data_IF_315420862200
#
_entry.id   IF_315420862200
#
_cell.length_a   1.000
_cell.length_b   1.000
_cell.length_c   1.000
_cell.angle_alpha   90.00
_cell.angle_beta   90.00
_cell.angle_gamma   90.00
#
_symmetry.space_group_name_H-M   'P 1'
#
loop_
_entity.id
_entity.type
_entity.pdbx_description
1 polymer ?
#
# COMPACT_ATOMS: atom_id res chain seq x y z
N UNK A 1 -1.91 29.80 -42.36
CA UNK A 1 -2.39 30.61 -41.52
C UNK A 1 -3.58 29.39 -41.21
N UNK A 2 -3.75 28.59 -40.55
CA UNK A 2 -5.58 28.30 -40.47
C UNK A 2 -6.26 29.32 -39.88
N UNK A 3 -7.33 29.15 -40.29
CA UNK A 3 -8.47 30.20 -40.20
C UNK A 3 -9.17 30.27 -38.95
N UNK A 4 -9.35 31.40 -38.35
CA UNK A 4 -10.05 31.54 -36.62
C UNK A 4 -11.13 30.38 -36.53
N UNK A 5 -11.66 30.40 -37.94
CA UNK A 5 -12.85 29.48 -37.65
C UNK A 5 -12.54 27.61 -37.26
N UNK A 6 -11.26 27.23 -38.41
CA UNK A 6 -10.96 25.79 -38.02
C UNK A 6 -9.65 25.99 -36.37
N UNK A 7 -9.11 26.70 -36.13
CA UNK A 7 -9.09 27.13 -34.55
C UNK A 7 -10.11 27.04 -33.88
N UNK A 8 -11.10 27.84 -33.61
CA UNK A 8 -12.27 27.45 -32.80
C UNK A 8 -12.74 26.19 -32.83
N UNK A 9 -12.91 25.47 -33.89
CA UNK A 9 -13.04 23.49 -34.19
C UNK A 9 -12.40 23.16 -33.78
N UNK A 10 -11.04 23.01 -33.57
CA UNK A 10 -10.11 22.53 -32.68
C UNK A 10 -9.84 22.64 -31.75
N UNK A 11 -10.18 23.87 -31.11
CA UNK A 11 -10.02 24.07 -29.73
C UNK A 11 -11.31 23.22 -29.00
N UNK A 12 -12.77 23.57 -29.69
CA UNK A 12 -13.56 23.20 -29.41
C UNK A 12 -13.63 21.54 -29.68
N UNK A 13 -13.37 20.56 -30.73
CA UNK A 13 -13.06 19.39 -30.95
C UNK A 13 -12.19 18.78 -29.31
N UNK A 14 -11.03 19.50 -29.22
CA UNK A 14 -10.02 19.25 -28.12
C UNK A 14 -10.99 18.94 -26.91
N UNK A 15 -11.63 20.77 -26.28
CA UNK A 15 -12.48 20.25 -25.34
C UNK A 15 -13.30 19.61 -24.98
N UNK A 16 -14.32 18.83 -26.18
CA UNK A 16 -15.17 18.13 -26.77
C UNK A 16 -14.28 16.78 -26.15
N UNK A 17 -13.07 16.21 -26.91
CA UNK A 17 -12.60 15.45 -26.07
C UNK A 17 -12.27 14.77 -25.10
N UNK A 18 -12.08 16.35 -23.96
CA UNK A 18 -11.80 16.81 -22.49
C UNK A 18 -13.09 16.01 -22.04
N UNK A 19 -14.21 16.64 -22.49
CA UNK A 19 -15.24 16.22 -21.50
C UNK A 19 -15.91 14.91 -21.44
N UNK A 20 -16.02 14.08 -22.14
CA UNK A 20 -16.87 13.05 -22.66
C UNK A 20 -15.95 11.76 -21.90
N UNK A 21 -14.35 11.72 -21.49
CA UNK A 21 -13.59 10.24 -21.58
C UNK A 21 -13.75 10.44 -19.71
N UNK A 22 -14.81 10.02 -19.40
CA UNK A 22 -14.98 9.38 -18.11
C UNK A 22 -14.19 8.00 -18.03
N UNK A 23 -13.32 7.42 -17.41
CA UNK A 23 -12.50 6.74 -17.53
C UNK A 23 -12.47 5.72 -17.91
N UNK A 24 -12.42 4.63 -18.88
CA UNK A 24 -13.43 3.69 -19.85
C UNK A 24 -13.09 2.53 -18.66
N UNK A 25 -13.90 1.83 -18.24
CA UNK A 25 -14.31 0.49 -17.30
C UNK A 25 -13.38 -0.43 -17.71
N UNK A 26 -13.12 -0.47 -19.20
CA UNK A 26 -11.99 -1.56 -20.48
C UNK A 26 -10.85 -1.34 -19.92
N UNK A 27 -10.25 -0.04 -19.21
CA UNK A 27 -8.93 0.15 -18.48
C UNK A 27 -8.27 -0.96 -17.59
N UNK A 28 -9.37 -1.00 -16.16
CA UNK A 28 -9.06 -1.77 -14.98
C UNK A 28 -9.60 -2.99 -15.30
N UNK A 29 -9.94 -3.49 -16.25
CA UNK A 29 -11.21 -4.81 -16.61
C UNK A 29 -9.64 -5.40 -17.38
N UNK A 30 -9.33 -5.10 -18.52
CA UNK A 30 -7.96 -5.48 -19.23
C UNK A 30 -6.51 -5.60 -18.35
N UNK A 31 -6.25 -4.92 -17.52
CA UNK A 31 -5.13 -4.94 -16.04
C UNK A 31 -5.60 -6.08 -15.39
N UNK A 32 -7.09 -6.10 -15.22
CA UNK A 32 -7.26 -7.12 -13.77
C UNK A 32 -7.35 -8.54 -14.83
N UNK A 33 -7.22 -8.80 -15.94
CA UNK A 33 -7.48 -9.74 -16.76
C UNK A 33 -6.20 -10.08 -16.89
N UNK A 34 -5.20 -9.33 -17.58
CA UNK A 34 -3.92 -9.58 -17.88
C UNK A 34 -2.90 -9.52 -16.00
N UNK A 35 -3.44 -9.21 -15.32
CA UNK A 35 -2.85 -9.64 -13.18
C UNK A 35 -3.25 -11.20 -13.16
N UNK A 36 -4.69 -11.62 -13.82
CA UNK A 36 -5.23 -12.75 -13.21
C UNK A 36 -3.93 -14.13 -14.26
N UNK A 37 -4.09 -13.54 -15.77
CA UNK A 37 -3.04 -14.80 -16.33
C UNK A 37 -2.05 -14.32 -15.67
N UNK A 38 -0.70 -13.23 -15.24
CA UNK A 38 0.27 -13.27 -14.55
C UNK A 38 -0.03 -14.36 -13.55
N UNK A 39 -0.66 -14.32 -13.04
CA UNK A 39 -0.47 -14.47 -11.44
C UNK A 39 -0.77 -16.75 -11.34
N UNK A 40 -1.48 -16.97 -12.66
CA UNK A 40 -1.82 -18.47 -12.85
C UNK A 40 -0.40 -18.83 -13.64
N UNK A 41 0.09 -18.19 -14.36
CA UNK A 41 1.12 -18.55 -15.22
C UNK A 41 2.88 -18.58 -14.39
N UNK A 42 2.67 -17.61 -13.13
CA UNK A 42 3.74 -17.61 -11.87
C UNK A 42 3.79 -19.36 -11.12
N UNK A 43 4.34 -19.93 -11.57
CA UNK A 43 4.14 -21.54 -10.93
C UNK A 43 5.77 -21.66 -9.95
N UNK A 44 6.54 -20.44 -10.13
CA UNK A 44 7.68 -21.24 -9.32
C UNK A 44 7.81 -20.30 -7.72
N UNK A 45 8.49 -20.81 -6.92
CA UNK A 45 8.44 -20.42 -5.46
C UNK A 45 9.77 -19.10 -5.41
N UNK A 46 9.67 -17.89 -4.84
CA UNK A 46 11.06 -17.24 -4.76
C UNK A 46 11.32 -17.01 -3.21
N UNK A 47 9.99 -16.55 -2.52
CA UNK A 47 9.99 -16.28 -1.21
C UNK A 47 9.32 -17.08 0.05
N UNK A 48 10.00 -17.77 1.14
CA UNK A 48 8.84 -18.28 2.20
C UNK A 48 8.10 -17.32 2.45
N UNK A 49 8.21 -16.24 2.49
CA UNK A 49 6.81 -14.85 3.08
C UNK A 49 6.09 -15.14 2.15
N UNK A 50 5.81 -15.78 0.86
CA UNK A 50 5.15 -16.20 0.48
C UNK A 50 3.71 -17.08 1.17
N UNK A 51 4.31 -17.98 1.59
CA UNK A 51 3.31 -19.43 2.65
C UNK A 51 3.29 -19.36 3.77
N UNK A 52 4.22 -18.74 4.33
CA UNK A 52 4.86 -18.44 6.09
C UNK A 52 4.12 -17.66 6.57
N UNK A 53 4.36 -16.50 6.04
CA UNK A 53 4.12 -15.23 6.27
C UNK A 53 2.47 -14.73 5.74
N UNK A 54 2.00 -15.36 5.18
CA UNK A 54 0.39 -15.52 4.30
C UNK A 54 -0.56 -16.44 4.94
N UNK A 55 -0.38 -17.13 3.48
CA UNK A 55 -1.35 -18.10 3.46
C UNK A 55 -0.95 -19.41 4.62
N UNK A 56 -0.54 -19.99 4.93
CA UNK A 56 0.03 -21.12 5.91
C UNK A 56 -1.26 -20.84 7.22
N UNK A 57 -0.55 -19.30 7.68
CA UNK A 57 -1.38 -18.87 8.84
C UNK A 57 -2.57 -18.32 8.57
N UNK A 58 -2.96 -18.41 7.72
CA UNK A 58 -4.41 -18.19 7.22
C UNK A 58 -5.19 -19.49 6.74
N UNK A 59 -4.55 -20.10 5.83
CA UNK A 59 -5.22 -21.53 6.40
C UNK A 59 -5.41 -22.41 7.89
N UNK A 60 -4.58 -21.97 8.69
CA UNK A 60 -4.78 -22.65 10.25
C UNK A 60 -6.35 -21.60 10.25
N UNK A 61 -6.19 -20.18 10.20
CA UNK A 61 -7.53 -19.54 10.49
C UNK A 61 -8.21 -20.14 9.66
N UNK A 62 -8.72 -20.43 9.11
CA UNK A 62 -9.76 -21.28 8.26
C UNK A 62 -10.30 -22.01 8.19
N UNK A 63 -9.44 -23.27 8.96
CA UNK A 63 -9.56 -24.88 9.02
C UNK A 63 -9.35 -25.67 10.32
N UNK A 64 -8.70 -24.66 11.19
CA UNK A 64 -8.01 -24.52 13.06
C UNK A 64 -6.90 -25.21 11.96
N UNK A 65 -5.84 -25.68 13.50
CA UNK A 65 -4.68 -26.28 13.94
C UNK A 65 -5.06 -27.62 13.31
N UNK A 66 -6.10 -28.19 13.37
CA UNK A 66 -5.40 -29.53 12.35
C UNK A 66 -5.78 -29.74 10.95
N UNK A 67 -5.71 -28.98 10.60
CA UNK A 67 -6.17 -28.52 9.12
C UNK A 67 -4.67 -28.83 8.11
N UNK A 68 -3.24 -29.23 9.47
CA UNK A 68 -1.85 -29.25 8.53
C UNK A 68 -1.09 -27.91 7.88
N UNK A 69 -2.18 -27.03 8.87
CA UNK A 69 -1.10 -25.46 8.44
C UNK A 69 0.33 -25.76 9.27
N UNK A 70 1.63 -25.01 8.88
CA UNK A 70 2.81 -25.28 9.23
C UNK A 70 3.08 -23.18 9.40
N UNK A 71 3.08 -23.39 11.09
CA UNK A 71 3.35 -22.20 11.59
C UNK A 71 4.38 -21.99 12.39
N UNK A 72 4.94 -20.93 11.95
CA UNK A 72 6.44 -20.59 12.15
C UNK A 72 6.44 -19.67 13.30
N UNK A 73 7.65 -19.82 14.07
CA UNK A 73 8.18 -19.01 14.91
C UNK A 73 7.53 -17.77 15.47
N UNK A 74 7.90 -17.08 14.26
CA UNK A 74 7.19 -16.07 14.31
C UNK A 74 5.71 -15.18 14.59
N UNK A 75 5.07 -16.24 14.31
CA UNK A 75 3.82 -16.52 14.95
C UNK A 75 3.34 -17.03 16.50
N UNK A 76 4.08 -17.64 16.75
CA UNK A 76 4.37 -18.38 18.00
C UNK A 76 4.73 -17.44 18.99
N UNK A 77 5.73 -16.28 18.71
CA UNK A 77 6.10 -15.31 19.12
C UNK A 77 5.54 -13.82 19.16
N UNK A 78 4.30 -14.09 18.07
CA UNK A 78 3.47 -12.95 18.23
C UNK A 78 4.27 -11.86 17.32
N UNK A 79 4.96 -12.13 16.80
CA UNK A 79 5.63 -10.82 16.14
C UNK A 79 5.17 -10.00 15.23
N UNK A 80 4.10 -10.75 14.35
CA UNK A 80 3.18 -10.25 13.18
C UNK A 80 2.14 -10.23 13.39
N UNK A 81 1.51 -9.19 12.68
CA UNK A 81 -0.25 -8.32 12.68
C UNK A 81 -0.73 -10.00 11.55
N UNK A 82 -1.65 -9.93 12.01
CA UNK A 82 -2.57 -11.38 11.80
C UNK A 82 -3.63 -10.48 10.46
N UNK A 83 -3.30 -9.02 10.34
CA UNK A 83 -4.28 -8.65 9.05
C UNK A 83 -4.15 -9.19 7.93
N UNK A 84 -2.96 -9.18 7.72
CA UNK A 84 -2.63 -9.87 6.60
C UNK A 84 -2.93 -11.15 5.63
N UNK A 85 -2.95 -12.47 6.70
CA UNK A 85 -3.51 -13.35 6.58
C UNK A 85 -4.82 -13.62 6.57
N UNK A 86 -5.24 -12.54 7.71
CA UNK A 86 -7.05 -12.27 7.66
C UNK A 86 -8.04 -12.92 6.25
N UNK A 87 -7.05 -11.82 5.59
CA UNK A 87 -7.89 -11.58 4.47
C UNK A 87 -8.03 -12.62 3.23
N UNK A 88 -6.50 -13.50 3.62
CA UNK A 88 -6.47 -14.71 2.54
C UNK A 88 -8.10 -16.25 3.59
N UNK A 89 -7.60 -16.36 4.67
CA UNK A 89 -8.21 -16.95 5.73
C UNK A 89 -10.17 -16.43 4.63
N UNK A 90 -10.33 -15.61 4.57
CA UNK A 90 -11.78 -15.26 4.01
C UNK A 90 -11.92 -15.88 2.97
N UNK A 91 -10.55 -15.87 2.13
CA UNK A 91 -11.04 -16.16 0.83
C UNK A 91 -10.97 -17.38 0.86
N UNK A 92 -10.19 -18.28 1.64
CA UNK A 92 -10.39 -19.66 1.78
C UNK A 92 -11.71 -20.53 2.53
N UNK A 93 -12.08 -19.60 3.19
CA UNK A 93 -13.43 -19.66 3.72
C UNK A 93 -14.37 -20.02 2.86
N UNK A 94 -14.60 -18.54 2.05
CA UNK A 94 -15.59 -18.11 1.29
C UNK A 94 -15.25 -19.50 -0.20
N UNK A 95 -13.90 -19.69 -0.40
CA UNK A 95 -13.69 -20.81 -1.82
C UNK A 95 -14.46 -22.12 -0.85
N UNK A 96 -13.80 -22.33 -0.03
CA UNK A 96 -14.75 -23.77 0.84
C UNK A 96 -16.09 -23.77 0.70
N UNK A 97 -16.92 -23.00 1.16
CA UNK A 97 -18.25 -22.46 1.32
C UNK A 97 -19.06 -22.51 -0.40
N UNK A 98 -18.05 -22.32 -1.03
CA UNK A 98 -18.67 -22.03 -2.68
C UNK A 98 -18.40 -23.43 -3.62
N UNK A 99 -17.45 -24.50 -2.79
CA UNK A 99 -17.09 -25.67 -3.26
C UNK A 99 -17.95 -26.51 -2.78
N UNK A 100 -18.16 -26.21 -1.90
CA UNK A 100 -19.19 -27.11 -0.87
C UNK A 100 -20.84 -27.16 -1.13
N UNK A 101 -21.17 -25.88 -1.57
CA UNK A 101 -22.27 -25.55 -2.00
C UNK A 101 -22.89 -25.45 -3.55
N UNK A 102 -21.43 -25.79 -4.37
CA UNK A 102 -21.55 -26.57 -5.88
C UNK A 102 -21.08 -28.29 -5.71
N UNK A 103 -20.96 -28.80 -4.94
CA UNK A 103 -20.80 -29.82 -4.71
C UNK A 103 -19.61 -30.42 -5.46
N UNK A 104 -18.63 -29.49 -5.59
CA UNK A 104 -17.50 -29.77 -6.42
C UNK A 104 -16.85 -30.95 -6.04
N UNK A 105 -15.83 -31.74 -6.97
CA UNK A 105 -15.09 -33.00 -6.97
C UNK A 105 -13.63 -32.15 -5.85
N UNK A 106 -13.17 -33.56 -5.00
CA UNK A 106 -12.27 -33.04 -4.53
C UNK A 106 -10.76 -32.43 -5.29
N UNK A 107 -10.27 -32.87 -6.56
CA UNK A 107 -9.86 -32.13 -7.58
C UNK A 107 -10.27 -30.85 -7.51
N UNK A 108 -11.49 -30.16 -7.91
CA UNK A 108 -12.06 -28.68 -8.02
C UNK A 108 -11.54 -28.14 -7.03
N UNK A 109 -12.24 -28.63 -5.81
CA UNK A 109 -12.26 -28.14 -4.50
C UNK A 109 -10.49 -28.04 -4.44
N UNK A 110 -9.12 -28.55 -3.95
CA UNK A 110 -7.86 -28.19 -4.43
C UNK A 110 -7.36 -27.01 -5.29
N UNK A 111 -8.06 -27.34 -6.56
CA UNK A 111 -7.19 -26.23 -7.08
C UNK A 111 -7.91 -24.83 -7.13
N UNK A 112 -9.24 -24.76 -6.58
CA UNK A 112 -10.00 -23.51 -5.90
C UNK A 112 -9.29 -22.92 -4.72
N UNK A 113 -8.59 -23.84 -3.99
CA UNK A 113 -8.02 -23.63 -2.62
C UNK A 113 -6.55 -22.61 -3.22
N UNK A 114 -5.89 -23.19 -4.14
CA UNK A 114 -4.81 -23.04 -4.82
C UNK A 114 -4.90 -21.74 -5.46
N UNK A 115 -5.62 -21.53 -6.44
CA UNK A 115 -6.19 -20.65 -7.46
C UNK A 115 -6.81 -19.18 -6.83
N UNK A 116 -7.66 -19.21 -5.61
CA UNK A 116 -7.74 -18.52 -5.11
C UNK A 116 -7.35 -17.06 -4.28
N UNK A 117 -6.26 -17.36 -3.55
CA UNK A 117 -5.46 -16.41 -3.22
C UNK A 117 -4.60 -16.06 -4.20
N UNK A 118 -4.31 -16.35 -5.32
CA UNK A 118 -3.89 -15.58 -6.83
C UNK A 118 -4.28 -14.85 -7.36
N UNK A 119 -5.43 -15.24 -7.67
CA UNK A 119 -6.86 -13.80 -8.00
C UNK A 119 -6.99 -12.75 -7.10
N UNK A 120 -6.96 -13.21 -6.04
CA UNK A 120 -6.98 -11.70 -4.77
C UNK A 120 -5.62 -11.55 -5.08
N UNK A 121 -4.80 -11.88 -4.81
CA UNK A 121 -3.40 -11.04 -5.09
C UNK A 121 -3.12 -10.51 -6.85
N UNK A 122 -3.64 -11.05 -7.66
CA UNK A 122 -4.09 -10.30 -9.09
C UNK A 122 -4.69 -8.72 -9.19
N UNK A 123 -5.37 -9.03 -8.02
CA UNK A 123 -6.87 -7.49 -8.44
C UNK A 123 -6.17 -7.06 -7.23
N UNK A 124 -5.20 -7.20 -6.28
CA UNK A 124 -4.47 -6.15 -5.66
C UNK A 124 -3.48 -5.71 -6.73
N UNK A 125 -2.96 -6.56 -7.05
CA UNK A 125 -1.64 -5.78 -8.48
C UNK A 125 -2.08 -4.90 -9.55
N UNK A 126 -3.84 -5.39 -10.25
CA UNK A 126 -3.94 -4.72 -11.02
C UNK A 126 -4.68 -3.43 -10.64
N UNK A 127 -5.12 -3.37 -9.67
CA UNK A 127 -5.44 -1.91 -8.45
C UNK A 127 -4.37 -0.98 -8.46
N UNK A 128 -3.07 -1.77 -8.33
CA UNK A 128 -1.55 -1.04 -8.00
C UNK A 128 -1.72 0.02 -9.14
N UNK A 129 -1.89 -1.19 -10.44
CA UNK A 129 -1.53 -0.60 -11.48
C UNK A 129 -2.28 0.78 -12.57
N UNK A 130 -3.61 0.52 -12.01
CA UNK A 130 -4.65 1.20 -12.35
C UNK A 130 -4.51 2.50 -11.43
N UNK A 131 -4.22 2.65 -9.78
CA UNK A 131 -4.31 4.00 -9.07
C UNK A 131 -2.78 4.82 -9.75
N UNK A 132 -2.05 3.54 -10.24
CA UNK A 132 -0.12 4.60 -10.35
C UNK A 132 -0.61 5.20 -11.54
N UNK A 133 -1.50 4.67 -12.65
CA UNK A 133 -2.00 5.24 -13.68
C UNK A 133 -2.66 6.61 -13.41
N UNK A 134 -3.85 6.27 -12.65
CA UNK A 134 -4.47 7.43 -11.83
C UNK A 134 -3.92 8.70 -11.22
N UNK A 135 -2.85 8.27 -10.60
CA UNK A 135 -1.97 9.16 -10.07
C UNK A 135 -1.22 10.11 -10.65
N UNK A 136 -0.56 9.28 -12.30
CA UNK A 136 -0.26 9.75 -13.23
C UNK A 136 -1.14 11.17 -13.30
N UNK A 137 -2.20 10.58 -13.83
CA UNK A 137 -3.53 11.30 -14.74
C UNK A 137 -3.39 12.73 -13.56
N UNK A 138 -3.39 12.57 -12.17
CA UNK A 138 -4.20 13.44 -11.31
C UNK A 138 -2.60 14.79 -11.81
N UNK A 139 -1.37 14.13 -11.28
CA UNK A 139 0.08 15.30 -11.34
C UNK A 139 -0.40 15.74 -12.52
N UNK A 140 -0.11 15.33 -14.21
CA UNK A 140 0.61 16.04 -15.18
C UNK A 140 -0.56 15.91 -15.94
N UNK A 141 -1.78 15.64 -15.63
CA UNK A 141 -2.93 16.13 -16.10
C UNK A 141 -3.79 14.97 -17.30
N UNK A 142 -4.61 14.53 -17.62
CA UNK A 142 -5.77 13.74 -17.93
C UNK A 142 -5.69 13.47 -19.35
N UNK A 143 -4.94 12.25 -19.84
CA UNK A 143 -4.62 11.44 -20.78
C UNK A 143 -3.10 12.24 -21.24
N UNK A 144 -2.64 12.46 -20.13
CA UNK A 144 -1.09 12.79 -20.53
C UNK A 144 0.16 11.89 -20.97
N UNK A 145 0.77 12.11 -21.86
CA UNK A 145 1.90 11.16 -22.71
C UNK A 145 2.52 10.29 -20.91
N UNK A 146 2.50 10.96 -20.02
CA UNK A 146 3.30 10.71 -18.53
C UNK A 146 2.88 9.60 -18.12
N UNK A 147 1.21 9.90 -17.69
CA UNK A 147 0.38 8.93 -17.05
C UNK A 147 0.55 7.60 -17.81
N UNK A 148 0.51 7.74 -18.82
CA UNK A 148 0.51 6.42 -19.98
C UNK A 148 1.73 5.48 -20.24
N UNK A 149 2.91 6.21 -19.96
CA UNK A 149 4.62 6.12 -19.47
C UNK A 149 4.43 5.68 -18.63
N UNK A 150 4.22 6.05 -17.18
CA UNK A 150 3.88 5.51 -15.77
C UNK A 150 3.49 4.03 -16.10
N UNK A 151 2.42 3.76 -16.90
CA UNK A 151 1.70 2.67 -16.58
C UNK A 151 2.19 1.95 -17.44
N UNK A 152 2.75 1.91 -19.00
CA UNK A 152 3.38 1.12 -19.64
C UNK A 152 4.47 0.54 -18.39
N UNK A 153 5.45 1.66 -18.13
CA UNK A 153 6.24 1.06 -17.03
C UNK A 153 5.85 0.19 -15.87
N UNK A 154 5.11 0.30 -15.10
CA UNK A 154 4.25 -0.89 -14.38
C UNK A 154 3.97 -2.04 -14.34
N UNK A 155 3.60 -2.20 -16.00
CA UNK A 155 3.01 -3.33 -16.67
C UNK A 155 4.08 -4.16 -17.22
N UNK A 156 5.40 -3.76 -17.85
CA UNK A 156 6.39 -4.25 -18.55
C UNK A 156 7.34 -4.53 -17.84
N UNK A 157 7.32 -4.19 -16.70
CA UNK A 157 8.34 -4.38 -15.42
C UNK A 157 8.55 -5.81 -15.01
N UNK A 158 9.50 -6.13 -15.37
CA UNK A 158 9.56 -7.65 -15.43
C UNK A 158 9.78 -8.09 -13.74
N UNK A 159 10.11 -6.91 -12.45
CA UNK A 159 9.92 -7.40 -11.14
C UNK A 159 8.03 -7.57 -10.64
N UNK A 160 7.94 -6.08 -11.38
CA UNK A 160 6.22 -6.07 -11.03
C UNK A 160 5.46 -6.95 -11.84
N UNK A 161 6.27 -8.03 -12.53
CA UNK A 161 5.17 -9.01 -13.49
C UNK A 161 5.80 -10.09 -12.87
N UNK A 162 6.69 -10.36 -11.86
CA UNK A 162 7.64 -11.32 -11.11
C UNK A 162 6.77 -11.51 -9.44
N UNK A 163 6.56 -10.18 -9.42
CA UNK A 163 6.25 -9.89 -7.51
C UNK A 163 4.98 -9.84 -6.95
N UNK A 164 4.39 -8.71 -8.46
CA UNK A 164 3.01 -8.49 -7.79
C UNK A 164 1.39 -9.07 -7.43
N UNK A 165 1.88 -10.33 -7.99
CA UNK A 165 1.02 -11.23 -8.08
C UNK A 165 1.02 -12.37 -6.80
N UNK A 166 2.17 -12.48 -6.42
CA UNK A 166 2.69 -13.20 -5.48
C UNK A 166 2.11 -12.31 -3.55
N UNK A 167 1.92 -13.56 -3.22
CA UNK A 167 0.96 -13.17 -1.10
C UNK A 167 2.00 -12.71 -0.53
N UNK A 168 2.78 -11.45 -1.14
CA UNK A 168 4.05 -11.14 0.15
C UNK A 168 2.87 -9.60 0.19
N UNK A 169 3.36 -9.35 1.69
CA UNK A 169 2.42 -7.81 2.48
C UNK A 169 3.05 -7.07 1.98
N UNK A 170 4.44 -6.76 1.13
CA UNK A 170 4.78 -6.08 0.28
C UNK A 170 3.79 -5.28 -0.66
N UNK A 171 3.09 -6.31 -0.94
CA UNK A 171 2.57 -5.47 -2.97
C UNK A 171 1.67 -5.47 -2.14
N UNK A 172 0.35 -5.99 -1.40
CA UNK A 172 -0.55 -4.99 -0.49
C UNK A 172 -0.35 -3.64 0.01
N UNK A 173 0.59 -3.49 0.73
CA UNK A 173 1.39 -2.43 0.99
C UNK A 173 1.46 -1.27 0.15
N UNK A 174 2.01 -1.54 -0.80
CA UNK A 174 2.37 -0.68 -1.88
C UNK A 174 0.60 -0.70 -2.56
N UNK A 175 0.29 -1.46 -3.35
CA UNK A 175 -1.22 -1.06 -3.55
C UNK A 175 -2.03 -0.01 -2.68
N UNK A 176 -2.10 -0.33 -1.57
CA UNK A 176 -2.95 0.47 -0.90
C UNK A 176 -2.05 1.74 -0.24
N UNK A 177 -0.49 1.53 -0.23
CA UNK A 177 -0.38 3.11 -0.45
C UNK A 177 -0.61 3.98 -1.97
N UNK A 178 -0.37 3.47 -2.81
CA UNK A 178 -0.62 4.09 -4.24
C UNK A 178 -2.18 4.59 -3.99
N UNK A 179 -3.07 3.79 -3.89
CA UNK A 179 -4.66 4.45 -3.75
C UNK A 179 -4.65 5.46 -2.57
N UNK A 180 -3.86 5.31 -1.14
CA UNK A 180 -3.87 6.31 -0.23
C UNK A 180 -3.31 7.68 -1.09
N UNK A 181 -2.37 7.58 -1.83
CA UNK A 181 -1.26 8.96 -2.18
C UNK A 181 -2.42 9.38 -3.61
N UNK A 182 -2.88 8.50 -4.68
CA UNK A 182 -4.11 9.20 -5.18
C UNK A 182 -4.97 9.73 -4.50
N UNK A 183 -5.74 9.66 -3.47
CA UNK A 183 -6.69 10.36 -2.38
C UNK A 183 -5.77 11.38 -1.89
N UNK A 184 -4.68 11.74 -1.85
CA UNK A 184 -4.01 12.63 -0.65
C UNK A 184 -4.72 14.01 -1.13
N UNK A 185 -4.74 14.93 -0.62
CA UNK A 185 -4.88 16.43 -0.73
C UNK A 185 -4.02 17.26 -1.30
N UNK A 186 -3.25 16.84 -2.34
CA UNK A 186 -2.10 17.51 -3.21
C UNK A 186 -2.00 18.98 -3.45
N UNK A 187 -3.03 19.89 -3.45
CA UNK A 187 -3.37 20.94 -3.41
C UNK A 187 -2.78 22.13 -2.24
N UNK A 188 -3.27 21.03 -0.93
CA UNK A 188 -2.62 21.51 0.45
C UNK A 188 -1.10 21.49 0.72
N UNK A 189 -0.44 21.22 -0.10
CA UNK A 189 0.91 21.48 -0.79
C UNK A 189 1.64 22.66 -1.30
N UNK A 190 -0.07 23.36 -1.60
CA UNK A 190 0.39 24.81 -2.88
C UNK A 190 -0.50 25.73 -1.97
N UNK A 191 0.42 26.65 -1.97
CA UNK A 191 -0.15 28.42 -1.39
C UNK A 191 -1.12 28.55 -1.73
N UNK A 192 -2.13 28.56 -0.78
CA UNK A 192 -3.47 29.66 -0.60
C UNK A 192 -3.29 30.80 -2.11
N UNK A 193 -4.20 30.68 -2.67
CA UNK A 193 -4.41 32.02 -3.83
C UNK A 193 -5.48 32.74 -3.33
N UNK A 194 -6.16 32.65 -2.54
CA UNK A 194 -7.55 32.86 -2.08
C UNK A 194 -8.64 33.34 -3.11
N UNK A 195 -8.53 32.34 -4.15
CA UNK A 195 -9.39 31.93 -5.04
C UNK A 195 -10.08 30.86 -5.03
N UNK A 196 -9.79 30.13 -3.94
CA UNK A 196 -9.97 28.51 -3.78
C UNK A 196 -11.41 28.44 -3.62
N UNK A 197 -12.33 27.45 -4.48
CA UNK A 197 -13.41 27.16 -3.64
C UNK A 197 -13.41 26.44 -2.72
N UNK A 198 -13.89 26.42 -1.83
CA UNK A 198 -14.30 25.39 0.05
C UNK A 198 -15.44 24.74 0.07
N UNK A 199 -14.84 23.78 0.57
CA UNK A 199 -16.64 22.66 0.93
C UNK A 199 -16.88 23.15 2.11
N UNK A 200 -18.28 22.61 2.03
CA UNK A 200 -18.63 22.88 4.09
C UNK A 200 -18.28 23.06 4.96
N UNK A 201 -17.04 22.08 5.15
CA UNK A 201 -16.04 22.05 6.33
C UNK A 201 -15.22 23.05 6.21
N UNK A 202 -15.28 23.83 5.36
CA UNK A 202 -14.36 24.99 4.90
C UNK A 202 -12.58 24.43 4.61
N UNK A 203 -12.30 23.25 3.84
CA UNK A 203 -11.72 22.26 3.30
C UNK A 203 -11.32 23.62 1.61
N UNK A 204 -10.13 23.84 1.22
CA UNK A 204 -10.06 23.78 -0.57
C UNK A 204 -10.43 22.61 -1.01
N UNK A 205 -11.07 22.75 -2.18
CA UNK A 205 -11.15 21.38 -2.86
C UNK A 205 -10.68 21.45 -4.08
N UNK A 206 -10.38 20.77 -4.82
CA UNK A 206 -8.98 20.30 -6.16
C UNK A 206 -10.02 20.65 -7.31
N UNK A 207 -10.13 21.98 -7.80
CA UNK A 207 -10.23 22.15 -9.32
C UNK A 207 -10.44 21.42 -10.36
N UNK A 208 -9.28 20.74 -10.08
CA UNK A 208 -8.33 19.78 -11.57
C UNK A 208 -10.08 18.71 -11.35
N UNK A 209 -10.43 18.08 -10.33
CA UNK A 209 -11.14 16.99 -10.11
C UNK A 209 -12.39 17.48 -10.35
N UNK A 210 -13.42 18.68 -10.45
CA UNK A 210 -14.71 19.19 -10.57
C UNK A 210 -15.32 18.52 -11.77
N UNK A 211 -14.70 18.23 -13.07
CA UNK A 211 -15.30 17.82 -14.27
C UNK A 211 -15.87 16.37 -14.42
N UNK A 212 -15.39 15.39 -13.57
CA UNK A 212 -16.26 14.01 -13.59
C UNK A 212 -17.36 13.71 -13.25
N UNK A 213 -17.92 14.42 -11.95
CA UNK A 213 -18.95 13.87 -11.13
C UNK A 213 -19.99 14.92 -10.60
N UNK A 214 -20.54 14.89 -12.05
CA UNK A 214 -22.05 15.01 -12.36
C UNK A 214 -22.77 14.07 -11.32
N UNK A 215 -23.09 14.74 -10.18
CA UNK A 215 -23.99 14.03 -9.03
C UNK A 215 -23.76 13.45 -7.71
N UNK A 216 -22.14 13.97 -7.77
CA UNK A 216 -22.23 13.44 -5.77
C UNK A 216 -20.67 14.09 -5.42
N UNK A 217 -21.14 15.55 -4.83
CA UNK A 217 -20.34 16.06 -4.62
C UNK A 217 -19.38 14.88 -3.39
N UNK A 218 -18.31 14.51 -3.79
CA UNK A 218 -17.39 13.53 -3.22
C UNK A 218 -16.37 14.68 -1.98
N UNK A 219 -17.25 15.05 -0.67
CA UNK A 219 -16.55 15.50 0.02
C UNK A 219 -15.16 15.73 0.48
N UNK A 220 -14.42 16.51 0.24
CA UNK A 220 -12.61 16.69 0.67
C UNK A 220 -12.56 15.82 1.70
N UNK A 221 -13.04 16.22 3.24
CA UNK A 221 -13.11 15.08 4.57
C UNK A 221 -13.18 13.39 4.15
N UNK A 222 -14.03 13.00 3.49
CA UNK A 222 -14.39 11.15 3.52
C UNK A 222 -13.03 11.55 1.99
N UNK A 223 -12.61 11.83 1.16
CA UNK A 223 -11.19 11.75 0.48
C UNK A 223 -10.14 11.45 1.02
N UNK A 224 -9.89 12.61 2.34
CA UNK A 224 -8.57 12.57 3.56
C UNK A 224 -8.85 10.98 4.11
N UNK A 225 -10.72 10.83 4.24
CA UNK A 225 -10.71 9.61 5.47
C UNK A 225 -10.07 8.42 5.20
N UNK A 226 -10.69 8.43 3.52
CA UNK A 226 -9.96 7.37 2.63
C UNK A 226 -8.65 7.33 2.71
N UNK A 227 -7.94 8.11 2.12
CA UNK A 227 -6.21 7.97 2.29
C UNK A 227 -5.71 7.64 3.94
N UNK A 228 -6.41 8.46 4.73
CA UNK A 228 -5.74 7.81 6.27
C UNK A 228 -5.93 6.27 6.61
N UNK A 229 -7.24 5.72 6.08
CA UNK A 229 -7.21 4.76 6.51
C UNK A 229 -6.42 3.82 5.42
N UNK A 230 -6.52 3.99 4.65
CA UNK A 230 -5.42 3.32 3.36
C UNK A 230 -4.10 3.55 4.00
N UNK A 231 -3.40 4.49 4.31
CA UNK A 231 -2.11 4.81 4.36
C UNK A 231 -2.10 3.52 6.32
N UNK A 232 -3.15 4.19 7.03
CA UNK A 232 -2.83 3.40 8.69
C UNK A 232 -2.65 1.99 8.44
N UNK A 233 -3.43 1.46 7.63
CA UNK A 233 -3.52 -0.09 7.43
C UNK A 233 -2.27 -0.36 6.41
N UNK A 234 -1.72 0.26 5.93
CA UNK A 234 -0.44 0.05 5.21
C UNK A 234 0.83 0.55 6.07
N UNK A 235 0.45 0.79 7.23
CA UNK A 235 1.64 0.80 8.55
C UNK A 235 1.50 0.28 9.15
N UNK A 236 0.28 -0.30 9.60
CA UNK A 236 0.46 -1.66 10.73
C UNK A 236 0.13 -3.12 9.26
N UNK A 237 0.73 -2.76 8.21
CA UNK A 237 1.18 -4.20 7.48
C UNK A 237 2.40 -4.23 7.39
N UNK A 238 3.13 -2.93 7.07
CA UNK A 238 4.69 -2.27 7.25
C UNK A 238 4.98 -0.69 8.11
N UNK A 239 5.33 -0.78 9.48
CA UNK A 239 5.84 0.32 9.57
C UNK A 239 6.76 0.94 9.33
N UNK A 240 7.88 0.78 8.12
CA UNK A 240 8.35 1.41 7.65
C UNK A 240 7.62 2.43 6.21
N UNK A 241 6.21 2.05 5.80
CA UNK A 241 5.47 3.02 5.21
C UNK A 241 5.50 4.64 5.87
N UNK A 242 5.16 4.52 7.12
CA UNK A 242 4.88 5.85 8.39
C UNK A 242 6.21 6.93 7.27
N UNK A 243 6.95 6.48 7.29
CA UNK A 243 8.19 7.07 6.42
C UNK A 243 7.87 8.20 5.50
N UNK A 244 6.82 7.76 4.83
CA UNK A 244 6.23 8.05 3.77
C UNK A 244 5.22 9.02 4.19
N UNK A 245 4.10 9.11 4.81
CA UNK A 245 3.48 10.16 5.45
C UNK A 245 4.11 11.09 6.48
N UNK A 246 5.15 10.22 6.96
CA UNK A 246 6.07 11.75 8.05
C UNK A 246 6.47 12.87 6.42
N UNK A 247 7.17 12.43 5.51
CA UNK A 247 7.44 12.89 4.46
C UNK A 247 6.25 14.02 3.74
N UNK A 248 5.45 13.50 3.62
CA UNK A 248 4.21 14.13 2.80
C UNK A 248 3.51 15.49 4.11
N UNK A 249 3.49 14.80 4.95
CA UNK A 249 3.12 15.71 6.18
C UNK A 249 3.81 17.22 6.27
N UNK A 250 4.94 16.55 6.06
CA UNK A 250 5.99 17.47 6.35
C UNK A 250 6.06 18.67 5.69
N UNK A 251 6.21 18.10 4.36
CA UNK A 251 6.02 18.96 2.92
C UNK A 251 4.35 19.66 2.86
N UNK A 252 3.77 19.09 3.08
CA UNK A 252 2.40 20.04 3.26
C UNK A 252 2.42 20.75 4.46
N UNK A 253 2.40 20.58 5.51
CA UNK A 253 2.72 21.82 6.36
C UNK A 253 4.38 22.81 5.85
N UNK A 254 5.62 22.37 5.68
CA UNK A 254 6.44 23.30 5.47
C UNK A 254 6.80 23.00 3.76
N UNK A 255 6.93 24.15 3.15
CA UNK A 255 7.38 24.27 1.75
C UNK A 255 8.69 24.18 1.75
N UNK A 256 9.53 23.48 0.51
CA UNK A 256 10.99 23.66 0.10
C UNK A 256 11.09 25.52 0.26
N UNK A 257 11.96 25.58 1.57
CA UNK A 257 12.52 26.85 1.44
C UNK A 257 13.42 27.09 0.11
N UNK A 258 12.42 27.63 -1.06
CA UNK A 258 12.96 28.34 -1.91
C UNK A 258 13.86 29.37 -2.03
N UNK A 259 15.48 29.21 -1.51
CA UNK A 259 16.15 30.47 -1.90
C UNK A 259 16.02 30.85 -3.13
N UNK A 260 14.85 31.36 -3.33
CA UNK A 260 14.69 31.88 -4.90
C UNK A 260 15.74 33.12 -4.29
N UNK A 261 17.03 33.13 -5.47
CA UNK A 261 17.59 33.85 -6.21
C UNK A 261 16.42 34.45 -7.18
N UNK A 262 16.11 36.05 -6.50
CA UNK A 262 15.56 36.75 -8.03
C UNK A 262 16.43 37.03 -8.67
N UNK A 263 16.07 36.45 -10.36
CA UNK A 263 16.53 36.50 -11.46
C UNK A 263 15.86 38.12 -12.05
N UNK A 264 17.09 39.02 -11.83
CA UNK A 264 16.73 40.45 -11.88
C UNK A 264 16.16 40.97 -13.58
N UNK A 265 15.04 40.74 -13.31
CA UNK A 265 14.21 41.17 -14.72
C UNK A 265 13.99 42.20 -14.78
N UNK A 266 15.38 43.28 -16.02
CA UNK A 266 15.60 44.73 -15.32
C UNK A 266 13.98 45.70 -15.73
N UNK A 267 13.99 46.41 -14.72
CA UNK A 267 13.03 47.76 -15.11
C UNK A 267 11.71 47.17 -14.22
N UNK A 268 11.82 47.94 -12.74
CA UNK A 268 10.79 48.71 -11.97
C UNK A 268 10.84 49.40 -10.92
N UNK A 269 11.28 50.79 -10.94
CA UNK A 269 11.32 51.59 -9.28
C UNK A 269 10.14 51.57 -9.32
N UNK A 270 10.07 51.63 -7.82
CA UNK A 270 8.84 51.79 -7.06
C UNK A 270 9.35 51.62 -5.37
N UNK A 271 9.86 52.55 -5.00
CA UNK A 271 9.56 52.59 -3.21
C UNK A 271 8.33 52.42 -2.81
N UNK A 272 8.66 51.34 -1.77
CA UNK A 272 7.46 50.90 -0.39
C UNK A 272 8.25 50.08 0.34
N UNK A 273 7.89 50.29 1.49
CA UNK A 273 7.81 50.26 2.85
C UNK A 273 8.17 48.21 2.72
N UNK A 274 9.47 48.40 3.42
CA UNK A 274 9.71 46.62 3.64
C UNK A 274 9.31 46.40 4.94
N UNK A 275 8.24 46.42 4.95
CA UNK A 275 7.14 45.43 6.04
C UNK A 275 8.02 43.81 5.90
N UNK A 276 9.48 43.29 6.46
CA UNK A 276 9.56 41.99 6.87
C UNK A 276 8.63 41.32 7.48
N UNK A 277 7.41 40.98 7.12
CA UNK A 277 6.65 39.90 7.47
C UNK A 277 7.59 38.61 7.26
N UNK A 278 7.60 37.93 8.02
CA UNK A 278 8.33 36.31 7.64
C UNK A 278 7.52 35.36 6.90
N UNK A 279 8.16 35.01 5.80
CA UNK A 279 7.69 34.78 4.32
C UNK A 279 6.43 33.38 5.00
N UNK A 280 4.89 33.38 5.39
CA UNK A 280 4.68 32.04 6.12
C UNK A 280 5.27 31.25 5.85
N UNK A 281 5.79 30.34 6.27
CA UNK A 281 6.88 28.71 6.09
C UNK A 281 5.56 27.93 5.77
N UNK A 282 4.47 28.22 6.51
CA UNK A 282 3.28 27.24 6.37
C UNK A 282 2.54 27.34 5.06
N UNK A 283 2.46 26.22 4.24
CA UNK A 283 1.87 26.22 2.97
C UNK A 283 0.23 25.88 3.40
N UNK A 284 -0.43 24.83 3.89
CA UNK A 284 -1.66 24.25 4.53
C UNK A 284 -1.88 25.37 5.46
N UNK A 285 -3.56 25.56 5.56
CA UNK A 285 -4.51 26.69 6.47
C UNK A 285 -4.18 26.00 7.72
N UNK A 286 -4.60 27.22 8.81
CA UNK A 286 -4.52 26.37 9.94
C UNK A 286 -6.08 25.09 10.33
N UNK A 287 -6.62 25.51 9.90
CA UNK A 287 -7.75 24.10 9.57
C UNK A 287 -8.00 23.36 9.38
N UNK A 288 -7.34 23.56 7.80
CA UNK A 288 -6.75 22.22 7.06
C UNK A 288 -5.71 21.29 8.27
N UNK A 289 -4.69 21.97 8.88
CA UNK A 289 -3.70 21.38 9.88
C UNK A 289 -4.67 20.41 11.21
N UNK A 290 -5.44 21.19 10.96
CA UNK A 290 -6.31 20.92 12.49
C UNK A 290 -7.15 19.80 12.56
N UNK A 291 -7.93 19.74 11.13
CA UNK A 291 -8.95 18.66 10.50
C UNK A 291 -7.83 17.37 10.25
N UNK A 292 -6.78 17.82 9.30
CA UNK A 292 -5.74 16.83 8.92
C UNK A 292 -5.11 15.88 10.25
N UNK A 293 -4.62 16.46 11.52
CA UNK A 293 -4.09 15.83 12.79
C UNK A 293 -5.55 14.84 13.07
N UNK A 294 -6.46 15.47 13.35
CA UNK A 294 -8.05 14.88 14.06
C UNK A 294 -7.78 14.04 13.47
N UNK A 295 -8.12 13.71 11.93
CA UNK A 295 -8.35 12.71 11.00
C UNK A 295 -7.67 11.49 11.34
N UNK A 296 -6.49 12.11 11.36
CA UNK A 296 -4.70 11.19 11.20
C UNK A 296 -5.38 10.00 12.55
N UNK A 297 -5.28 10.94 13.66
CA UNK A 297 -5.79 10.59 15.29
C UNK A 297 -6.73 9.71 14.86
N UNK A 298 -7.80 10.20 14.62
CA UNK A 298 -9.19 9.03 14.61
C UNK A 298 -9.14 7.92 13.33
N UNK A 299 -8.68 8.24 12.37
CA UNK A 299 -8.27 7.04 10.90
C UNK A 299 -7.46 6.01 11.61
N UNK A 300 -6.21 6.14 12.26
CA UNK A 300 -5.08 5.68 12.68
C UNK A 300 -5.57 4.86 14.34
N UNK A 301 -6.23 5.38 14.64
CA UNK A 301 -6.90 4.82 16.13
C UNK A 301 -7.85 3.57 15.87
N UNK A 302 -8.76 4.03 15.29
CA UNK A 302 -10.11 3.17 14.42
C UNK A 302 -8.66 1.75 13.99
N UNK A 303 -8.14 2.19 12.98
CA UNK A 303 -7.23 1.07 12.18
C UNK A 303 -6.40 0.21 13.37
N UNK A 304 -5.57 0.34 14.68
CA UNK A 304 -5.11 0.31 15.33
C UNK A 304 -6.36 -0.65 16.22
N UNK A 305 -7.13 -0.47 16.54
CA UNK A 305 -8.25 -0.73 17.05
C UNK A 305 -8.36 -2.07 16.46
N UNK A 306 -9.07 -2.18 15.30
CA UNK A 306 -8.92 -2.71 14.44
C UNK A 306 -8.22 -4.24 14.05
N UNK A 307 -7.36 -3.62 14.43
CA UNK A 307 -5.35 -4.66 13.97
C UNK A 307 -5.59 -5.42 15.28
N UNK A 308 -5.65 -5.05 16.57
CA UNK A 308 -5.76 -5.61 18.36
C UNK A 308 -6.92 -6.36 18.28
N UNK A 309 -7.99 -6.14 17.64
CA UNK A 309 -9.48 -7.27 17.36
C UNK A 309 -8.70 -8.33 16.68
N UNK A 310 -8.50 -8.42 15.67
CA UNK A 310 -7.75 -9.38 14.79
C UNK A 310 -6.68 -10.33 15.34
N UNK A 311 -5.90 -9.56 15.89
CA UNK A 311 -4.38 -10.16 16.40
C UNK A 311 -5.09 -10.58 17.66
N UNK A 312 -6.38 -10.61 18.55
CA UNK A 312 -6.82 -11.11 19.49
C UNK A 312 -7.23 -12.27 19.46
N UNK A 313 -8.25 -12.19 17.72
CA UNK A 313 -8.90 -13.59 17.60
C UNK A 313 -7.76 -14.47 16.90
N UNK A 314 -6.63 -14.14 16.47
CA UNK A 314 -5.96 -14.97 16.20
C UNK A 314 -4.60 -15.40 16.83
N UNK A 315 -4.14 -14.82 17.92
CA UNK A 315 -3.54 -14.89 19.31
C UNK A 315 -4.07 -15.86 20.71
N UNK A 316 -5.64 -15.54 20.37
CA UNK A 316 -5.99 -15.45 21.85
C UNK A 316 -5.70 -14.56 22.73
N UNK A 317 -4.67 -14.02 22.96
CA UNK A 317 -4.79 -13.12 23.85
C UNK A 317 -4.40 -11.60 23.18
N UNK A 318 -4.33 -10.35 23.86
CA UNK A 318 -4.17 -9.12 23.97
C UNK A 318 -3.00 -9.03 23.54
N UNK A 319 -2.61 -8.14 22.24
CA UNK A 319 -1.18 -8.45 21.64
C UNK A 319 -1.20 -6.80 20.90
N UNK A 320 0.21 -6.48 21.03
CA UNK A 320 0.62 -5.56 19.61
C UNK A 320 1.78 -5.69 19.07
N UNK A 321 1.68 -6.41 17.82
CA UNK A 321 2.57 -7.19 17.46
C UNK A 321 3.75 -6.46 16.87
N UNK A 322 3.48 -4.82 16.34
CA UNK A 322 4.36 -4.17 16.39
C UNK A 322 5.46 -3.78 17.15
N UNK A 323 4.76 -3.61 18.79
CA UNK A 323 5.96 -3.21 19.79
C UNK A 323 6.90 -4.66 20.24
N UNK A 324 6.06 -5.64 20.21
CA UNK A 324 6.35 -7.07 20.05
C UNK A 324 7.70 -7.24 19.43
N UNK A 325 7.15 -6.77 17.79
CA UNK A 325 8.59 -7.01 16.94
C UNK A 325 9.31 -6.19 17.08
N UNK A 326 9.62 -5.19 17.89
CA UNK A 326 10.75 -4.03 18.14
C UNK A 326 11.26 -4.71 19.27
N UNK A 327 10.69 -4.86 20.33
CA UNK A 327 11.24 -5.55 21.67
C UNK A 327 12.00 -6.81 21.52
N UNK A 328 11.56 -7.41 20.69
CA UNK A 328 12.35 -8.87 20.16
C UNK A 328 13.69 -8.77 19.47
N UNK A 329 13.35 -7.63 18.79
CA UNK A 329 14.43 -7.06 17.93
C UNK A 329 15.63 -6.71 18.44
N UNK A 330 15.50 -5.07 19.13
CA UNK A 330 15.89 -4.26 19.82
C UNK A 330 16.64 -5.06 21.32
N UNK A 331 15.96 -5.34 22.04
CA UNK A 331 15.69 -6.10 23.36
C UNK A 331 16.23 -7.53 23.23
N UNK A 332 16.06 -8.29 22.53
CA UNK A 332 16.63 -9.89 22.65
C UNK A 332 17.35 -10.24 21.68
N UNK A 333 18.16 -9.14 20.90
CA UNK A 333 19.02 -9.76 19.77
C UNK A 333 18.65 -10.45 19.12
N UNK A 334 18.66 -10.32 17.25
CA UNK A 334 18.99 -11.35 16.36
C UNK A 334 20.19 -12.41 16.38
N UNK A 335 21.23 -12.02 16.70
CA UNK A 335 22.49 -12.68 17.61
C UNK A 335 22.07 -13.90 18.43
N UNK A 336 20.78 -14.14 19.16
CA UNK A 336 21.14 -15.18 20.35
C UNK A 336 20.83 -16.25 19.12
N UNK A 337 19.85 -16.23 18.25
CA UNK A 337 19.37 -17.11 16.98
C UNK A 337 20.16 -17.62 16.68
N UNK A 338 20.98 -16.29 15.78
CA UNK A 338 22.15 -16.44 14.69
C UNK A 338 23.52 -17.39 15.31
N UNK A 339 23.79 -17.17 16.52
CA UNK A 339 24.79 -17.88 17.84
C UNK A 339 23.93 -19.25 17.66
N UNK A 340 22.63 -19.25 18.28
CA UNK A 340 22.53 -20.72 18.52
C UNK A 340 22.28 -21.47 17.28
N UNK A 341 22.16 -21.14 16.06
CA UNK A 341 22.35 -21.58 14.89
C UNK A 341 23.49 -22.09 14.53
N UNK A 342 24.53 -21.23 14.79
CA UNK A 342 26.16 -21.18 14.51
C UNK A 342 26.41 -22.26 15.20
N UNK A 343 26.43 -22.46 16.96
CA UNK A 343 26.61 -23.33 17.60
C UNK A 343 25.92 -24.90 17.64
N UNK A 344 24.70 -24.73 16.81
CA UNK A 344 24.17 -26.22 16.47
C UNK A 344 24.80 -26.59 15.01
N UNK A 345 25.31 -25.96 14.49
CA UNK A 345 25.73 -26.35 12.75
C UNK A 345 27.30 -26.61 12.94
N UNK A 346 27.87 -26.05 14.18
CA UNK A 346 29.37 -26.95 14.79
C UNK A 346 29.39 -28.09 15.77
N UNK A 347 28.09 -28.19 16.34
CA UNK A 347 28.16 -29.21 17.24
C UNK A 347 27.51 -30.43 16.01
N UNK A 348 26.94 -30.66 15.30
CA UNK A 348 26.90 -31.29 14.17
C UNK A 348 27.95 -31.43 13.02
N UNK A 349 28.71 -31.18 13.18
CA UNK A 349 30.30 -31.06 12.13
C UNK A 349 32.03 -31.70 12.91
N UNK A 350 31.29 -32.03 14.51
CA UNK A 350 32.28 -33.11 15.09
C UNK A 350 31.99 -34.74 14.46
N UNK A 351 33.10 -34.95 14.18
CA UNK A 351 32.76 -36.49 13.58
C UNK A 351 32.81 -37.23 15.48
N UNK A 352 32.35 -38.93 15.35
CA UNK A 352 32.52 -39.44 17.02
C UNK A 352 33.92 -39.59 17.11
N UNK A 353 34.34 -39.56 17.97
CA UNK A 353 35.72 -40.03 18.83
C UNK A 353 35.67 -41.31 19.22
N UNK A 354 36.59 -42.25 17.92
CA UNK A 354 36.39 -43.79 18.31
C UNK A 354 37.13 -44.22 19.95
N UNK A 355 35.98 -44.70 19.99
CA UNK A 355 36.12 -45.68 21.62
C UNK A 355 37.57 -46.22 21.53
N UNK A 356 38.55 -46.46 22.41
CA UNK A 356 39.34 -47.63 22.63
C UNK A 356 38.62 -48.72 22.83
N UNK A 357 39.65 -49.96 22.58
CA UNK A 357 39.44 -51.28 22.78
C UNK A 357 38.96 -51.69 24.00
N UNK A 358 38.62 -53.09 23.85
CA UNK A 358 38.42 -53.77 25.62
C UNK A 358 39.53 -55.00 25.81
N UNK A 359 40.28 -54.31 27.35
CA UNK A 359 41.41 -55.16 27.79
C UNK A 359 40.85 -56.03 28.48
N UNK A 360 40.73 -57.69 28.30
CA UNK A 360 40.12 -58.48 29.30
C UNK A 360 41.44 -58.26 30.46
N UNK A 361 40.40 -58.72 31.75
CA UNK A 361 41.38 -60.16 32.53
C UNK A 361 40.56 -61.34 32.70
N UNK A 362 40.73 -62.36 32.51
CA UNK A 362 41.32 -63.41 33.58
C UNK A 362 40.12 -63.54 34.82
N UNK A 363 39.53 -64.30 34.73
CA UNK A 363 39.33 -65.66 35.53
C UNK A 363 38.31 -66.90 34.92
#
# INVERSE_FOLDING_TARGET
MLSEHEEKSYRQRTSERGRDAATPPHIFLFLLAFRILNALSIRTFFQPDEYFQSLEPAWEMAFGADGGAWVTWEWKYRLRSAIHPAIFAAVYRLSSFVSQSLQLSPSYHADLMITAPKVLQAVFAALGDYYTWKLGERMYGRGSNEAWAALALTVCSPWQWFCSTRTLSNCLETTLTIIALHSWPWHWSMKPTGKERLDENGLRTDERQGSWHSGKETHELAKLRRCLLLAATACVLRPTNLLIWICLTILSWFGPVTHGRPVPSQGFKATTSMRRSLPSLTRATKRERTILIREAFLCGSAILFLSAIIDRLYYRTWTFPPLRFLYYNLAQSLARILRLYEAYATRSSTPPLSSPTPVSPIL
#
